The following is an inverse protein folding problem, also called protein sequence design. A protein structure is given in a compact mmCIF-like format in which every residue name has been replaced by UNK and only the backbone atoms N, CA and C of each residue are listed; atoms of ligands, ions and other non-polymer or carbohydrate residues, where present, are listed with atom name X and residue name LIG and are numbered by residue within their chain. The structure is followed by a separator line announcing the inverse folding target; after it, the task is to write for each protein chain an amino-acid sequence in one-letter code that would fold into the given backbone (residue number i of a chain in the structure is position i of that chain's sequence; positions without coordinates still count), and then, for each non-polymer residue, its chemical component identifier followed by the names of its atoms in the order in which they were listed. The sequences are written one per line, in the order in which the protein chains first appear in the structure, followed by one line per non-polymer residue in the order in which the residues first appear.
data_IF_391437684262
#
_entry.id   IF_391437684262
#
_cell.length_a   1.000
_cell.length_b   1.000
_cell.length_c   1.000
_cell.angle_alpha   90.00
_cell.angle_beta   90.00
_cell.angle_gamma   90.00
#
_symmetry.space_group_name_H-M   'P 1'
#
loop_
_entity.id
_entity.type
_entity.pdbx_description
1 polymer ?
#
# COMPACT_ATOMS: atom_id res chain seq x y z
N UNK A 1 -11.03 -0.23 -8.30
CA UNK A 1 -11.30 -1.54 -7.76
C UNK A 1 -11.09 -1.73 -6.08
N UNK A 2 -11.68 -3.21 -6.02
CA UNK A 2 -11.87 -2.96 -4.45
C UNK A 2 -10.58 -3.53 -4.29
N UNK A 3 -9.59 -2.82 -2.58
CA UNK A 3 -8.48 -3.24 -1.98
C UNK A 3 -8.09 -4.67 -2.08
N UNK A 4 -9.12 -5.36 -1.59
CA UNK A 4 -9.51 -6.72 -1.05
C UNK A 4 -9.43 -7.76 -2.28
N UNK A 5 -9.55 -7.42 -3.50
CA UNK A 5 -9.22 -7.65 -4.80
C UNK A 5 -7.76 -7.69 -5.51
N UNK A 6 -6.70 -6.73 -5.06
CA UNK A 6 -5.87 -6.36 -5.59
C UNK A 6 -4.77 -7.23 -4.61
N UNK A 7 -5.18 -7.19 -2.91
CA UNK A 7 -4.43 -7.86 -2.20
C UNK A 7 -4.22 -9.89 -2.31
N UNK A 8 -5.39 -10.36 -3.40
CA UNK A 8 -5.33 -11.38 -3.38
C UNK A 8 -4.99 -11.60 -4.50
N UNK A 9 -4.66 -10.46 -5.26
CA UNK A 9 -4.00 -11.00 -6.82
C UNK A 9 -2.65 -10.99 -6.45
N UNK A 10 -1.82 -10.02 -5.52
CA UNK A 10 -0.72 -10.23 -4.87
C UNK A 10 -0.29 -11.27 -4.64
N UNK A 11 -0.64 -11.85 -3.37
CA UNK A 11 -1.10 -13.36 -2.78
C UNK A 11 -1.00 -14.64 -4.23
N UNK A 12 -1.63 -13.91 -4.86
CA UNK A 12 -1.81 -15.12 -6.05
C UNK A 12 -0.23 -15.54 -6.57
N UNK A 13 0.53 -14.30 -7.09
CA UNK A 13 1.79 -14.28 -7.58
C UNK A 13 3.09 -14.08 -6.72
N UNK A 14 2.53 -14.70 -5.92
CA UNK A 14 3.19 -15.35 -4.80
C UNK A 14 4.51 -14.06 -3.91
N UNK A 15 3.80 -12.77 -4.24
CA UNK A 15 4.08 -11.77 -3.20
C UNK A 15 3.86 -11.94 -1.46
N UNK A 16 5.21 -11.93 -1.08
CA UNK A 16 4.90 -11.63 0.20
C UNK A 16 4.45 -10.95 0.90
N UNK A 17 5.00 -9.97 0.70
CA UNK A 17 5.00 -8.72 1.58
C UNK A 17 4.72 -7.12 0.69
N UNK A 18 4.33 -6.12 0.98
CA UNK A 18 3.81 -4.82 -0.03
C UNK A 18 4.15 -3.89 1.16
N UNK A 19 4.46 -2.55 0.35
CA UNK A 19 4.68 -1.52 1.24
C UNK A 19 3.42 -0.13 0.78
N UNK A 20 3.17 0.30 1.78
CA UNK A 20 2.39 1.44 1.78
C UNK A 20 2.59 2.69 1.75
N UNK A 21 2.89 3.36 0.97
CA UNK A 21 3.54 4.82 1.21
C UNK A 21 2.65 5.94 0.77
N UNK A 22 2.56 6.85 1.81
CA UNK A 22 1.63 8.24 1.51
C UNK A 22 2.77 9.31 0.60
N UNK A 23 2.42 10.17 -0.16
CA UNK A 23 2.71 11.38 -1.05
C UNK A 23 1.88 11.52 -1.57
N UNK A 24 2.55 12.76 -1.83
CA UNK A 24 1.70 13.64 -3.33
C UNK A 24 2.05 13.37 -4.55
N UNK A 25 0.95 13.60 -5.56
CA UNK A 25 1.05 13.37 -7.03
C UNK A 25 1.97 14.34 -7.34
N UNK A 26 2.63 15.01 -8.95
CA UNK A 26 3.18 16.15 -9.61
C UNK A 26 2.36 17.49 -9.44
N UNK A 27 0.78 17.54 -9.07
CA UNK A 27 -0.22 19.00 -8.64
C UNK A 27 -0.37 18.63 -7.21
N UNK A 28 0.63 17.81 -5.76
CA UNK A 28 0.31 18.45 -4.82
C UNK A 28 -0.92 17.30 -3.72
N UNK A 29 -1.68 16.95 -4.74
CA UNK A 29 -2.79 15.90 -4.40
C UNK A 29 -2.18 14.76 -3.77
N UNK A 30 -2.52 14.36 -2.50
CA UNK A 30 -2.19 13.39 -1.75
C UNK A 30 -2.86 12.14 -1.92
N UNK A 31 -1.90 11.33 -1.83
CA UNK A 31 -2.30 9.73 -2.42
C UNK A 31 -1.41 8.28 -1.61
N UNK A 32 -1.86 7.62 -1.77
CA UNK A 32 -1.39 6.13 -1.53
C UNK A 32 -0.62 5.51 -2.63
N UNK A 33 0.01 4.71 -2.23
CA UNK A 33 0.68 3.88 -3.59
C UNK A 33 0.95 2.42 -2.58
N UNK A 34 0.78 1.89 -3.17
CA UNK A 34 1.36 0.29 -2.36
C UNK A 34 2.62 0.25 -3.64
N UNK A 35 3.98 -0.49 -2.58
CA UNK A 35 5.21 -0.82 -3.67
C UNK A 35 5.69 -2.48 -2.94
N UNK A 36 6.24 -2.77 -4.04
CA UNK A 36 7.01 -3.90 -3.87
C UNK A 36 8.17 -3.77 -3.28
N UNK A 37 8.94 -4.77 -2.66
CA UNK A 37 10.66 -4.71 -2.36
C UNK A 37 11.18 -3.96 -3.04
N UNK A 38 11.28 -3.61 -4.00
CA UNK A 38 12.23 -2.63 -4.74
C UNK A 38 11.82 -1.30 -4.93
N UNK A 39 10.30 -0.76 -4.64
CA UNK A 39 9.58 0.38 -4.96
C UNK A 39 9.17 0.58 -5.95
N UNK A 40 8.56 -0.65 -6.94
CA UNK A 40 7.85 -0.52 -8.09
C UNK A 40 6.56 -0.76 -7.61
N UNK A 41 6.01 -0.02 -8.39
CA UNK A 41 4.51 0.11 -7.99
C UNK A 41 3.39 -1.06 -8.24
N UNK A 42 2.89 -1.37 -7.20
CA UNK A 42 1.74 -1.93 -7.43
C UNK A 42 0.13 -1.79 -7.65
N UNK A 43 -0.30 -0.87 -6.92
CA UNK A 43 -1.18 0.14 -7.19
C UNK A 43 -1.06 1.40 -6.21
N UNK A 44 -2.65 2.53 -6.71
CA UNK A 44 -2.65 3.52 -6.02
C UNK A 44 -3.63 3.81 -5.69
N UNK A 45 -4.31 4.77 -5.13
CA UNK A 45 -5.03 5.96 -4.74
C UNK A 45 -4.88 7.39 -4.36
N UNK A 46 -5.83 8.22 -5.25
CA UNK A 46 -5.52 9.26 -4.49
C UNK A 46 -6.67 9.55 -2.97
N UNK A 47 -6.10 10.30 -2.43
CA UNK A 47 -6.73 10.25 -0.60
C UNK A 47 -8.18 10.95 -0.75
N UNK A 48 -8.51 11.91 -2.11
CA UNK A 48 -10.47 12.36 -1.91
C UNK A 48 -11.03 11.30 -2.50
N UNK A 49 -10.18 10.32 -3.43
CA UNK A 49 -11.17 9.55 -3.42
C UNK A 49 -11.86 8.11 -2.56
N UNK A 50 -10.68 8.15 -1.39
CA UNK A 50 -10.96 6.96 -0.84
C UNK A 50 -10.93 6.03 -0.51
N UNK A 51 -10.94 4.81 0.29
CA UNK A 51 -11.19 3.28 -0.20
C UNK A 51 -11.44 2.48 -1.28
N UNK A 52 -12.00 3.02 -1.75
CA UNK A 52 -12.71 2.62 -3.23
C UNK A 52 -12.02 2.99 -4.42
N UNK A 53 -11.25 4.16 -4.26
CA UNK A 53 -10.38 4.56 -5.47
C UNK A 53 -9.13 3.87 -5.76
N UNK A 54 -8.24 2.69 -5.78
CA UNK A 54 -7.36 2.03 -5.74
C UNK A 54 -7.35 1.24 -7.14
N UNK A 55 -6.49 1.63 -7.93
CA UNK A 55 -6.02 1.55 -9.51
C UNK A 55 -4.45 0.67 -9.43
N UNK A 56 -4.35 0.21 -10.54
CA UNK A 56 -3.87 -0.84 -11.01
C UNK A 56 -2.90 -0.27 -12.49
N UNK A 57 -3.55 1.13 -12.69
CA UNK A 57 -2.54 1.48 -13.77
C UNK A 57 -1.72 2.63 -13.68
N UNK A 58 -0.57 2.83 -14.50
CA UNK A 58 0.63 3.45 -13.93
C UNK A 58 0.01 4.77 -13.54
N UNK A 59 0.17 5.32 -12.09
CA UNK A 59 0.59 6.43 -11.77
C UNK A 59 1.45 7.38 -12.66
N UNK A 60 1.05 8.83 -12.19
CA UNK A 60 2.04 9.93 -12.94
C UNK A 60 3.07 9.87 -11.92
N UNK A 61 3.95 9.26 -11.04
CA UNK A 61 5.17 9.25 -10.43
C UNK A 61 6.08 8.81 -10.96
N UNK A 62 7.24 9.23 -10.94
CA UNK A 62 8.51 8.69 -10.88
C UNK A 62 8.89 7.28 -9.88
N UNK A 63 9.39 6.69 -11.33
CA UNK A 63 9.66 5.11 -10.23
C UNK A 63 9.95 5.35 -9.35
N UNK A 64 10.03 4.79 -8.23
CA UNK A 64 11.02 4.74 -6.98
C UNK A 64 12.14 3.63 -7.17
N UNK A 65 13.58 4.19 -7.34
CA UNK A 65 14.52 3.51 -7.99
C UNK A 65 14.60 2.40 -6.39
N UNK A 66 13.98 2.62 -5.08
CA UNK A 66 13.96 2.13 -4.01
C UNK A 66 13.30 2.47 -3.03
N UNK A 67 12.49 1.46 -2.16
CA UNK A 67 11.68 1.90 -1.00
C UNK A 67 12.04 3.18 -0.54
N UNK A 68 11.20 3.92 -0.34
CA UNK A 68 10.32 5.48 0.48
C UNK A 68 11.15 5.15 2.04
N UNK A 69 11.96 5.87 2.38
CA UNK A 69 11.75 5.82 4.41
C UNK A 69 10.77 5.76 4.90
N UNK A 70 9.50 6.45 4.65
CA UNK A 70 8.49 6.16 5.28
C UNK A 70 7.11 5.72 4.91
N UNK A 71 8.29 4.26 4.46
CA UNK A 71 6.77 2.75 3.93
C UNK A 71 6.63 2.15 5.19
N UNK A 72 5.15 1.53 5.07
CA UNK A 72 5.01 0.59 5.95
C UNK A 72 4.60 -0.30 5.44
N UNK A 73 5.67 -1.82 5.84
CA UNK A 73 5.52 -3.14 5.46
C UNK A 73 3.82 -3.95 5.66
N UNK A 74 3.60 -4.40 5.14
CA UNK A 74 2.19 -5.48 5.45
C UNK A 74 2.73 -6.66 4.65
N UNK A 75 3.05 -7.60 5.68
CA UNK A 75 3.75 -9.16 5.38
C UNK A 75 2.22 -10.16 5.43
N UNK A 76 1.96 -10.43 4.60
CA UNK A 76 1.03 -11.83 3.96
C UNK A 76 1.55 -13.05 4.81
N UNK A 77 2.52 -13.25 6.08
CA UNK A 77 3.16 -14.63 6.74
C UNK A 77 1.94 -14.66 7.69
N UNK A 78 1.32 -13.48 8.40
CA UNK A 78 0.19 -14.11 8.94
C UNK A 78 -1.34 -14.09 8.54
N UNK A 79 -1.07 -14.44 7.14
CA UNK A 79 -2.72 -14.62 6.35
C UNK A 79 -3.07 -13.50 5.76
N UNK A 80 -3.85 -13.78 4.45
CA UNK A 80 -4.68 -12.56 4.07
C UNK A 80 -5.59 -11.68 4.65
N UNK A 81 -6.43 -12.84 5.52
CA UNK A 81 -7.58 -11.94 6.44
C UNK A 81 -7.02 -11.24 7.29
N UNK A 82 -5.74 -11.42 8.04
CA UNK A 82 -5.14 -10.41 8.64
C UNK A 82 -4.40 -9.47 8.03
N UNK A 83 -3.78 -9.17 7.38
CA UNK A 83 -3.57 -8.11 6.18
C UNK A 83 -5.11 -7.19 5.85
N UNK A 84 -5.45 -7.96 5.44
CA UNK A 84 -6.90 -7.24 5.35
C UNK A 84 -7.86 -6.43 5.93
N UNK A 85 -7.68 -7.22 7.27
CA UNK A 85 -8.12 -6.20 8.71
C UNK A 85 -7.23 -4.94 9.26
N UNK A 86 -5.79 -5.30 9.29
CA UNK A 86 -4.89 -4.06 9.57
C UNK A 86 -5.12 -3.55 8.33
N UNK A 87 -4.68 -3.61 7.21
CA UNK A 87 -4.59 -2.73 6.00
C UNK A 87 -5.84 -1.79 5.63
N UNK A 88 -7.23 -2.40 6.11
CA UNK A 88 -8.62 -1.78 5.66
C UNK A 88 -8.40 -0.96 7.18
N UNK A 89 -8.33 -0.88 8.22
CA UNK A 89 -8.20 0.51 9.45
C UNK A 89 -7.09 1.18 8.60
N UNK A 90 -5.90 1.20 8.27
CA UNK A 90 -5.37 2.38 7.73
C UNK A 90 -5.89 3.10 6.41
N UNK A 91 -6.52 2.13 5.80
CA UNK A 91 -6.97 2.52 4.45
C UNK A 91 -8.07 3.66 4.33
N UNK A 92 -8.80 3.48 5.95
CA UNK A 92 -10.21 3.75 6.22
C UNK A 92 -9.81 4.86 7.06
N UNK A 93 -8.70 4.91 7.81
CA UNK A 93 -8.27 6.08 8.30
C UNK A 93 -8.34 7.51 7.09
N UNK A 94 -7.59 7.37 6.05
CA UNK A 94 -7.55 8.02 4.76
C UNK A 94 -6.22 9.47 5.22
N UNK A 95 -5.24 8.92 6.36
CA UNK A 95 -4.38 9.72 7.07
C UNK A 95 -4.14 9.51 8.12
N UNK A 96 -2.49 9.54 8.15
CA UNK A 96 -1.57 8.94 9.10
C UNK A 96 -1.72 7.12 9.10
N UNK A 97 -0.20 6.83 8.84
CA UNK A 97 0.12 5.62 8.59
C UNK A 97 -0.07 5.00 10.15
N UNK A 98 -0.61 3.81 10.81
CA UNK A 98 -0.08 3.15 11.86
C UNK A 98 1.26 2.73 12.00
N UNK A 99 1.99 3.45 13.31
CA UNK A 99 3.09 3.40 14.02
C UNK A 99 3.99 1.93 13.53
N UNK A 100 5.01 1.75 12.92
CA UNK A 100 5.44 0.52 12.08
C UNK A 100 5.53 -0.64 13.50
N UNK A 101 5.32 -1.69 12.55
CA UNK A 101 5.33 -3.19 13.29
C UNK A 101 6.60 -3.20 14.35
N UNK A 102 6.16 -3.31 15.90
CA UNK A 102 7.24 -3.35 16.55
C UNK A 102 8.37 -4.89 16.34
N UNK A 103 9.62 -4.72 16.30
CA UNK A 103 11.09 -5.37 15.95
C UNK A 103 10.71 -7.30 16.58
N UNK A 104 9.72 -7.10 17.13
CA UNK A 104 8.84 -8.69 18.19
C UNK A 104 8.44 -9.56 17.33
N UNK A 105 7.47 -8.63 16.74
CA UNK A 105 6.44 -9.51 15.53
C UNK A 105 7.09 -9.70 13.99
N UNK A 106 7.91 -10.00 13.96
CA UNK A 106 8.98 -10.31 12.87
C UNK A 106 9.28 -11.72 12.88
#
# INVERSE_FOLDING_TARGET
MLIDDILANLVSHNITSFWLFQTNDPYGTGMFVLLDSNGAELAWRWLPDGPKGWRTEESLLDEFSKLPEDTIEFDFTDGLDHVLATFGAVDASNGVPPPPRPPWLS
#
